data_IF_386766078631
#
_entry.id   IF_386766078631
#
_cell.length_a   1.000
_cell.length_b   1.000
_cell.length_c   1.000
_cell.angle_alpha   90.00
_cell.angle_beta   90.00
_cell.angle_gamma   90.00
#
_symmetry.space_group_name_H-M   'P 1'
#
loop_
_entity.id
_entity.type
_entity.pdbx_description
1 polymer ?
#
# COMPACT_ATOMS: atom_id res chain seq x y z
N UNK A 1 21.48 7.77 -39.49
CA UNK A 1 20.22 7.16 -39.17
C UNK A 1 19.70 7.27 -37.86
N UNK A 2 18.96 7.94 -37.51
CA UNK A 2 18.32 8.41 -36.41
C UNK A 2 17.51 7.32 -35.47
N UNK A 3 17.53 6.23 -35.06
CA UNK A 3 16.80 5.07 -34.71
C UNK A 3 15.82 5.93 -33.33
N UNK A 4 14.80 6.20 -33.40
CA UNK A 4 14.04 6.01 -32.56
C UNK A 4 13.97 4.86 -31.17
N UNK A 5 14.51 4.61 -30.58
CA UNK A 5 14.40 3.58 -29.11
C UNK A 5 13.72 3.91 -28.48
N UNK A 6 11.87 4.06 -29.07
CA UNK A 6 10.54 4.10 -27.92
C UNK A 6 10.75 2.33 -27.50
N UNK A 7 11.58 2.18 -26.68
CA UNK A 7 12.01 1.49 -25.50
C UNK A 7 10.52 1.66 -24.95
N UNK A 8 9.40 0.88 -24.90
CA UNK A 8 8.46 0.85 -24.28
C UNK A 8 8.94 0.37 -22.82
N UNK A 9 9.13 1.09 -21.94
CA UNK A 9 9.79 0.80 -20.70
C UNK A 9 8.86 0.04 -19.99
N UNK A 10 8.78 -1.68 -20.07
CA UNK A 10 7.55 -2.78 -19.80
C UNK A 10 8.07 -2.27 -18.22
N UNK A 11 6.96 -1.96 -17.52
CA UNK A 11 7.08 -1.70 -15.99
C UNK A 11 7.83 -3.14 -15.23
N UNK A 12 8.50 -3.70 -15.66
CA UNK A 12 9.22 -5.24 -15.24
C UNK A 12 9.92 -5.27 -14.51
N UNK A 13 11.31 -4.40 -15.06
CA UNK A 13 12.59 -4.40 -14.80
C UNK A 13 13.50 -3.57 -13.76
N UNK A 14 12.56 -3.59 -12.55
CA UNK A 14 13.35 -2.36 -11.48
C UNK A 14 13.02 -2.96 -10.08
N UNK A 15 12.09 -3.84 -10.23
CA UNK A 15 11.97 -4.44 -8.61
C UNK A 15 12.24 -5.84 -8.35
N UNK A 16 13.86 -6.24 -8.70
CA UNK A 16 14.13 -7.07 -7.87
C UNK A 16 15.88 -7.37 -7.95
N UNK A 17 16.04 -6.32 -7.46
CA UNK A 17 17.41 -5.47 -6.25
C UNK A 17 17.82 -4.83 -5.24
N UNK A 18 15.92 -4.57 -4.62
CA UNK A 18 16.02 -4.10 -3.37
C UNK A 18 15.13 -5.06 -2.37
N UNK A 19 14.69 -4.84 -1.07
CA UNK A 19 13.87 -5.68 -0.58
C UNK A 19 12.60 -4.72 -0.54
N UNK A 20 12.27 -4.77 -1.58
CA UNK A 20 10.90 -3.81 -2.31
C UNK A 20 9.55 -4.77 -2.20
N UNK A 21 7.97 -4.55 -2.10
CA UNK A 21 6.94 -5.30 -2.47
C UNK A 21 7.06 -5.31 -4.06
N UNK A 22 6.52 -6.93 -4.43
CA UNK A 22 6.23 -7.15 -5.74
C UNK A 22 5.04 -6.46 -6.09
N UNK A 23 4.85 -6.32 -7.05
CA UNK A 23 3.07 -5.81 -7.77
C UNK A 23 2.54 -6.83 -6.92
N UNK A 24 2.72 -8.20 -7.47
CA UNK A 24 1.37 -9.12 -6.64
C UNK A 24 1.63 -8.89 -5.29
N UNK A 25 2.34 -8.83 -4.47
CA UNK A 25 2.08 -8.59 -3.28
C UNK A 25 1.09 -7.40 -2.60
N UNK A 26 1.33 -6.60 -3.42
CA UNK A 26 1.39 -5.17 -3.15
C UNK A 26 -0.45 -5.31 -3.64
N UNK A 27 -0.76 -5.91 -4.45
CA UNK A 27 -2.06 -5.95 -4.97
C UNK A 27 -2.69 -7.19 -3.91
N UNK A 28 -2.37 -8.10 -3.28
CA UNK A 28 -2.43 -8.99 -2.14
C UNK A 28 -2.82 -8.23 -1.27
N UNK A 29 -1.93 -7.63 -0.73
CA UNK A 29 -2.13 -6.84 0.71
C UNK A 29 -3.11 -5.81 0.45
N UNK A 30 -3.60 -5.08 -0.79
CA UNK A 30 -4.46 -4.12 -1.22
C UNK A 30 -6.23 -4.66 -1.30
N UNK A 31 -5.88 -6.59 -2.00
CA UNK A 31 -7.39 -6.92 -1.43
C UNK A 31 -8.11 -7.23 -0.32
N UNK A 32 -6.39 -7.48 0.58
CA UNK A 32 -6.39 -8.10 2.39
C UNK A 32 -6.79 -6.56 3.03
N UNK A 33 -6.73 -5.32 2.66
CA UNK A 33 -7.28 -4.12 3.46
C UNK A 33 -8.38 -4.13 2.37
N UNK A 34 -9.11 -4.24 1.68
CA UNK A 34 -10.12 -3.89 1.04
C UNK A 34 -10.98 -4.81 1.19
N UNK A 35 -11.31 -5.97 1.43
CA UNK A 35 -12.24 -7.30 1.48
C UNK A 35 -12.29 -8.08 3.00
N UNK A 36 -10.91 -7.59 3.84
CA UNK A 36 -10.94 -8.69 5.21
C UNK A 36 -11.36 -8.05 6.29
N UNK A 37 -11.57 -8.90 7.64
CA UNK A 37 -11.86 -8.13 8.81
C UNK A 37 -10.35 -7.37 9.51
N UNK A 38 -10.57 -6.58 10.56
CA UNK A 38 -9.33 -5.80 10.72
C UNK A 38 -8.04 -6.73 11.81
N UNK A 39 -8.84 -8.28 12.50
CA UNK A 39 -7.98 -9.65 12.47
C UNK A 39 -7.17 -10.13 11.71
N UNK A 40 -8.31 -10.42 10.45
CA UNK A 40 -7.37 -11.09 9.50
C UNK A 40 -6.53 -10.50 9.06
N UNK A 41 -6.77 -8.94 8.57
CA UNK A 41 -6.05 -8.50 7.69
C UNK A 41 -4.62 -7.90 8.47
N UNK A 42 -4.93 -7.98 9.83
CA UNK A 42 -3.53 -7.39 10.35
C UNK A 42 -2.60 -9.04 10.44
N UNK A 43 -3.14 -10.16 10.54
CA UNK A 43 -2.57 -11.21 10.48
C UNK A 43 -1.96 -11.41 9.59
N UNK A 44 -2.52 -11.58 8.39
CA UNK A 44 -1.71 -11.28 6.97
C UNK A 44 -1.06 -10.48 6.79
N UNK A 45 -1.05 -9.26 6.81
CA UNK A 45 -0.39 -8.34 6.41
C UNK A 45 0.93 -8.13 7.13
N UNK A 46 1.01 -8.32 8.27
CA UNK A 46 2.01 -8.73 9.51
C UNK A 46 2.97 -9.92 9.03
N UNK A 47 2.45 -10.69 8.41
CA UNK A 47 2.93 -12.66 8.13
C UNK A 47 3.56 -12.38 6.61
N UNK A 48 2.98 -11.71 6.33
CA UNK A 48 3.47 -11.15 4.83
C UNK A 48 4.78 -10.44 4.99
N UNK A 49 4.74 -9.38 5.80
CA UNK A 49 5.65 -8.22 6.26
C UNK A 49 6.47 -9.28 6.63
N UNK A 50 6.50 -10.29 7.32
CA UNK A 50 7.94 -10.95 7.95
C UNK A 50 8.47 -11.61 7.33
N UNK A 51 7.59 -12.59 6.44
CA UNK A 51 8.33 -13.68 5.31
C UNK A 51 9.11 -13.08 4.35
N UNK A 52 8.79 -11.95 3.92
CA UNK A 52 9.27 -11.43 2.79
C UNK A 52 10.28 -10.08 2.83
N UNK A 53 10.28 -9.56 4.37
CA UNK A 53 11.33 -8.73 4.77
C UNK A 53 10.74 -7.29 4.19
N UNK A 54 9.70 -7.01 4.14
CA UNK A 54 9.11 -6.18 3.61
C UNK A 54 9.44 -4.71 4.76
N UNK A 55 9.72 -3.60 4.46
CA UNK A 55 9.71 -2.49 5.52
C UNK A 55 7.86 -2.16 5.25
N UNK A 56 7.60 -1.56 6.04
CA UNK A 56 6.02 -0.69 6.08
C UNK A 56 6.00 0.66 5.35
N UNK A 57 7.25 1.38 5.06
CA UNK A 57 7.51 2.65 4.32
C UNK A 57 7.51 2.14 3.16
N UNK A 58 8.11 1.24 2.66
CA UNK A 58 8.10 0.51 1.04
C UNK A 58 6.65 0.32 0.44
N UNK A 59 6.04 -0.44 1.46
CA UNK A 59 4.76 -0.89 1.23
C UNK A 59 3.68 0.53 1.27
N UNK A 60 3.33 1.22 1.91
CA UNK A 60 2.97 2.42 1.78
C UNK A 60 3.05 3.25 0.69
N UNK A 61 4.06 3.28 0.06
CA UNK A 61 4.66 3.83 -1.04
C UNK A 61 4.21 3.61 -2.56
N UNK A 62 4.18 2.00 -2.30
CA UNK A 62 3.48 1.34 -3.28
C UNK A 62 2.00 1.80 -3.24
N UNK A 63 1.22 1.52 -2.39
CA UNK A 63 0.03 1.18 -1.66
C UNK A 63 -0.63 2.77 -2.22
N UNK A 64 0.04 4.05 -2.06
CA UNK A 64 0.02 5.38 -2.04
C UNK A 64 -0.32 5.36 -3.58
N UNK A 65 0.56 5.04 -4.46
CA UNK A 65 0.65 4.85 -6.20
C UNK A 65 -0.40 4.32 -6.60
N UNK A 66 -1.20 2.71 -5.95
CA UNK A 66 -2.38 1.94 -5.85
C UNK A 66 -3.29 2.78 -6.16
N UNK A 67 -3.72 3.38 -4.91
CA UNK A 67 -4.85 4.27 -4.58
C UNK A 67 -5.56 5.52 -5.42
N UNK A 68 -4.14 6.20 -5.95
CA UNK A 68 -4.18 6.45 -7.65
C UNK A 68 -4.59 6.48 -8.21
N UNK A 69 -4.86 5.24 -8.47
CA UNK A 69 -5.17 4.21 -9.77
C UNK A 69 -6.69 3.59 -9.56
N UNK A 70 -7.09 3.42 -8.45
CA UNK A 70 -8.37 2.82 -8.11
C UNK A 70 -9.58 4.01 -8.00
N UNK A 71 -10.30 3.71 -8.60
CA UNK A 71 -11.47 4.53 -8.68
C UNK A 71 -12.29 4.41 -7.44
N UNK A 72 -11.96 5.24 -6.04
CA UNK A 72 -12.37 5.41 -5.16
C UNK A 72 -12.95 6.96 -5.05
N UNK A 73 -14.32 7.20 -4.67
CA UNK A 73 -15.03 8.04 -4.21
C UNK A 73 -14.26 9.36 -3.62
N UNK A 74 -14.36 10.66 -4.49
CA UNK A 74 -13.56 11.60 -3.77
C UNK A 74 -13.21 11.74 -2.13
N UNK A 75 -13.92 11.79 -1.47
CA UNK A 75 -13.78 11.78 -0.04
C UNK A 75 -13.73 11.16 0.59
N UNK A 76 -13.46 9.80 0.20
CA UNK A 76 -12.53 8.36 0.80
C UNK A 76 -10.85 8.29 0.00
N UNK A 77 -10.75 8.73 -1.18
CA UNK A 77 -9.71 9.01 -1.74
C UNK A 77 -8.67 10.09 -1.13
N UNK A 78 -9.52 11.19 -0.88
CA UNK A 78 -8.53 11.83 -0.11
C UNK A 78 -8.67 11.91 1.47
N UNK A 79 -9.65 11.15 2.20
CA UNK A 79 -9.61 10.68 3.42
C UNK A 79 -8.27 9.40 3.36
N UNK A 80 -8.43 8.32 2.81
CA UNK A 80 -7.43 7.59 2.91
C UNK A 80 -5.45 7.83 2.16
N UNK A 81 -6.20 9.04 1.77
CA UNK A 81 -4.32 9.92 1.47
C UNK A 81 -3.96 10.57 3.02
N UNK A 82 -4.70 10.99 3.03
CA UNK A 82 -4.11 12.04 4.32
C UNK A 82 -3.98 11.10 5.34
N UNK A 83 -4.75 10.08 5.81
CA UNK A 83 -4.24 9.13 6.72
C UNK A 83 -2.90 8.48 6.32
N UNK A 84 -2.90 8.39 5.20
CA UNK A 84 -1.64 7.53 4.79
C UNK A 84 -0.50 8.49 4.61
N UNK A 85 -0.14 9.48 4.45
CA UNK A 85 0.71 10.50 4.92
C UNK A 85 1.20 10.81 6.52
N UNK A 86 -0.12 10.84 7.58
CA UNK A 86 0.23 10.69 8.33
C UNK A 86 0.92 9.72 8.72
N UNK A 87 0.60 8.41 8.47
CA UNK A 87 1.21 7.11 9.07
C UNK A 87 2.78 6.91 8.29
N UNK A 88 3.33 7.58 7.04
CA UNK A 88 5.04 7.71 6.76
C UNK A 88 4.95 9.18 7.57
N UNK A 89 5.06 9.81 7.68
CA UNK A 89 5.00 10.71 8.80
C UNK A 89 5.93 10.36 10.14
N UNK A 90 4.94 9.50 10.94
CA UNK A 90 5.29 9.11 11.78
C UNK A 90 6.09 7.78 11.67
N UNK A 91 6.20 6.94 10.47
CA UNK A 91 7.14 5.85 10.41
C UNK A 91 8.09 7.02 10.09
N UNK A 92 8.61 8.26 9.96
CA UNK A 92 10.20 8.76 9.55
C UNK A 92 10.37 9.37 10.69
N UNK A 93 9.70 9.53 11.51
CA UNK A 93 9.71 9.60 13.06
C UNK A 93 10.08 8.75 14.10
N UNK A 94 10.28 7.73 13.78
CA UNK A 94 10.64 6.43 14.50
C UNK A 94 9.86 6.11 14.89
N UNK A 95 8.45 5.48 14.52
CA UNK A 95 7.54 5.54 15.36
C UNK A 95 7.07 3.72 14.87
N UNK A 96 6.48 3.30 16.05
CA UNK A 96 6.56 1.89 15.63
C UNK A 96 5.50 1.16 14.74
N UNK A 97 6.34 0.47 13.74
CA UNK A 97 5.55 -0.31 12.26
C UNK A 97 4.41 -0.75 12.77
N UNK A 98 4.23 -1.62 14.47
CA UNK A 98 3.30 -2.43 14.62
C UNK A 98 2.26 -1.37 14.07
N UNK A 99 1.87 -0.96 14.99
CA UNK A 99 1.16 0.15 15.24
C UNK A 99 0.60 0.76 14.54
N UNK A 100 1.36 1.49 13.44
CA UNK A 100 1.25 2.14 11.92
C UNK A 100 0.47 1.26 10.69
N UNK A 101 1.07 -0.07 10.98
CA UNK A 101 0.02 -1.17 9.97
C UNK A 101 -1.34 -1.47 10.84
N UNK A 102 -1.67 -1.18 11.99
CA UNK A 102 -2.52 -1.26 12.53
C UNK A 102 -3.91 -0.24 12.43
N UNK A 103 -3.15 1.23 12.03
CA UNK A 103 -3.49 2.32 11.62
C UNK A 103 -3.92 2.12 10.44
N UNK A 104 -3.22 1.80 9.66
CA UNK A 104 -3.45 1.50 7.68
C UNK A 104 -4.44 1.01 7.69
N UNK A 105 -4.71 0.05 8.19
CA UNK A 105 -5.88 -1.24 8.16
C UNK A 105 -6.97 -0.24 8.40
N UNK A 106 -6.85 0.05 10.16
CA UNK A 106 -8.22 0.67 9.90
C UNK A 106 -8.45 2.02 9.11
N UNK A 107 -7.97 2.61 8.46
CA UNK A 107 -7.99 3.60 7.47
C UNK A 107 -8.77 2.98 6.25
N UNK A 108 -8.67 1.74 5.85
CA UNK A 108 -8.83 1.14 4.96
C UNK A 108 -10.43 0.56 5.12
N UNK A 109 -10.50 0.07 6.27
CA UNK A 109 -11.89 -0.49 6.84
C UNK A 109 -13.03 0.78 7.44
N UNK A 110 -12.51 1.83 7.65
CA UNK A 110 -13.31 2.88 7.80
C UNK A 110 -13.93 3.53 6.15
N UNK A 111 -13.20 3.32 5.80
CA UNK A 111 -13.52 3.54 3.65
C UNK A 111 -14.45 3.39 3.52
N UNK A 112 -14.37 1.37 3.76
CA UNK A 112 -15.40 0.50 3.11
C UNK A 112 -16.75 0.85 3.74
N UNK A 113 -16.94 1.16 5.12
CA UNK A 113 -18.03 1.86 5.85
C UNK A 113 -18.73 2.52 5.08
N UNK A 114 -18.04 3.91 4.67
CA UNK A 114 -18.47 4.98 4.17
C UNK A 114 -19.02 4.59 2.88
N UNK A 115 -18.43 3.54 1.81
CA UNK A 115 -18.93 3.58 0.59
C UNK A 115 -20.09 2.40 0.63
N UNK A 116 -20.88 2.17 1.76
CA UNK A 116 -22.19 0.92 2.47
C UNK A 116 -22.99 1.96 3.31
N UNK A 117 -22.91 2.57 3.27
CA UNK A 117 -23.84 4.35 3.52
C UNK A 117 -24.35 4.85 2.63
#
# INVERSE_FOLDING_TARGET
SSHMASGLVTETSVYECVGHPSKNDIKTMINVLLNENFTVASQRLSALKTIKGYALADILTELHRYVHRIDFPRDIRIHLLIKMADIENRLANGATEKLQLSALISAFQKARQVESS
#
